data_IF_435883321112
#
_entry.id   IF_435883321112
#
_cell.length_a   1.000
_cell.length_b   1.000
_cell.length_c   1.000
_cell.angle_alpha   90.00
_cell.angle_beta   90.00
_cell.angle_gamma   90.00
#
_symmetry.space_group_name_H-M   'P 1'
#
loop_
_entity.id
_entity.type
_entity.pdbx_description
1 polymer ?
#
# COMPACT_ATOMS: atom_id res chain seq x y z
N UNK A 1 32.36 -56.13 54.45
CA UNK A 1 31.09 -55.36 54.74
C UNK A 1 31.41 -53.87 54.03
N UNK A 2 32.81 -53.47 53.71
CA UNK A 2 32.76 -51.78 53.69
C UNK A 2 33.11 -51.65 52.26
N UNK A 3 33.79 -52.38 51.69
CA UNK A 3 34.38 -52.07 50.05
C UNK A 3 32.88 -51.75 49.28
N UNK A 4 31.48 -52.59 49.40
CA UNK A 4 30.63 -52.31 48.19
C UNK A 4 29.93 -50.68 48.68
N UNK A 5 30.12 -50.47 49.71
CA UNK A 5 29.25 -48.74 50.46
C UNK A 5 30.50 -47.65 49.06
N UNK A 6 31.61 -48.18 49.33
CA UNK A 6 33.03 -46.91 48.49
C UNK A 6 32.55 -46.75 47.07
N UNK A 7 32.07 -48.40 46.38
CA UNK A 7 31.87 -48.15 45.52
C UNK A 7 30.57 -47.46 44.68
N UNK A 8 29.12 -47.33 45.30
CA UNK A 8 28.43 -47.18 45.49
C UNK A 8 28.21 -45.55 45.41
N UNK A 9 28.85 -44.80 46.53
CA UNK A 9 29.16 -43.58 46.37
C UNK A 9 30.39 -42.99 45.23
N UNK A 10 31.05 -43.51 44.47
CA UNK A 10 31.69 -42.96 43.37
C UNK A 10 30.99 -43.32 42.50
N UNK A 11 30.10 -44.19 42.00
CA UNK A 11 29.23 -43.74 40.97
C UNK A 11 28.39 -42.96 41.46
N UNK A 12 27.38 -42.72 42.31
CA UNK A 12 26.74 -41.90 42.69
C UNK A 12 27.66 -40.25 42.20
N UNK A 13 28.79 -40.05 42.93
CA UNK A 13 29.56 -38.93 42.56
C UNK A 13 29.50 -38.53 40.79
N UNK A 14 30.08 -39.75 40.15
CA UNK A 14 30.00 -39.74 39.10
C UNK A 14 28.32 -39.26 38.14
N UNK A 15 28.05 -40.10 38.44
CA UNK A 15 25.87 -39.62 38.15
C UNK A 15 25.35 -38.15 38.37
N UNK A 16 25.92 -37.52 39.49
CA UNK A 16 25.90 -35.92 39.96
C UNK A 16 27.00 -35.32 39.16
N UNK A 17 27.99 -35.50 38.89
CA UNK A 17 28.71 -35.09 38.04
C UNK A 17 28.35 -34.64 36.48
N UNK A 18 28.10 -35.94 36.07
CA UNK A 18 27.46 -36.34 34.56
C UNK A 18 26.38 -34.80 34.56
N UNK A 19 25.16 -35.58 35.37
CA UNK A 19 24.10 -34.54 35.30
C UNK A 19 24.20 -32.76 35.30
N UNK A 20 24.92 -32.64 36.22
CA UNK A 20 25.73 -30.99 36.48
C UNK A 20 26.54 -30.84 35.09
N UNK A 21 26.92 -31.46 34.16
CA UNK A 21 27.58 -31.09 33.31
C UNK A 21 26.18 -30.64 31.68
N UNK A 22 25.34 -31.77 31.88
CA UNK A 22 24.22 -31.95 31.31
C UNK A 22 23.43 -30.48 31.46
N UNK A 23 23.27 -30.12 32.69
CA UNK A 23 22.31 -29.04 33.50
C UNK A 23 22.91 -27.49 32.73
N UNK A 24 24.30 -27.62 32.99
CA UNK A 24 25.19 -26.66 32.41
C UNK A 24 25.02 -26.39 30.33
N UNK A 25 24.85 -27.70 30.03
CA UNK A 25 24.75 -27.34 28.50
C UNK A 25 23.45 -27.48 28.46
N UNK A 26 22.50 -27.40 29.13
CA UNK A 26 20.95 -26.82 28.82
C UNK A 26 20.96 -25.45 28.83
N UNK A 27 21.76 -25.28 30.25
CA UNK A 27 21.73 -23.62 30.95
C UNK A 27 22.11 -22.70 29.15
N UNK A 28 23.40 -22.95 28.93
CA UNK A 28 24.14 -21.88 27.51
C UNK A 28 23.09 -22.39 26.73
N UNK A 29 22.69 -23.52 26.22
CA UNK A 29 21.76 -23.46 25.06
C UNK A 29 20.58 -22.37 25.39
N UNK A 30 20.32 -22.39 26.31
CA UNK A 30 19.03 -21.55 26.86
C UNK A 30 19.05 -19.79 26.80
N UNK A 31 20.81 -20.11 27.35
CA UNK A 31 21.22 -18.43 27.20
C UNK A 31 21.53 -17.91 25.73
N UNK A 32 22.06 -19.03 25.09
CA UNK A 32 21.85 -18.60 23.67
C UNK A 32 20.87 -19.04 22.89
N UNK A 33 20.01 -19.24 23.18
CA UNK A 33 18.65 -19.02 22.83
C UNK A 33 18.12 -17.64 22.96
N UNK A 34 18.37 -17.23 23.66
CA UNK A 34 17.90 -15.98 24.74
C UNK A 34 18.52 -14.56 24.23
N UNK A 35 20.00 -14.85 24.44
CA UNK A 35 20.81 -13.77 23.65
C UNK A 35 20.21 -13.65 22.01
N UNK A 36 20.22 -14.97 21.09
CA UNK A 36 19.74 -15.25 19.71
C UNK A 36 18.24 -14.53 19.52
N UNK A 37 17.54 -14.27 20.19
CA UNK A 37 16.46 -14.02 20.21
C UNK A 37 16.21 -12.23 20.43
N UNK A 38 17.29 -12.02 21.25
CA UNK A 38 17.61 -10.32 21.58
C UNK A 38 17.94 -9.64 20.52
N UNK A 39 18.93 -10.32 19.80
CA UNK A 39 19.86 -10.50 18.86
C UNK A 39 19.12 -10.36 17.81
N UNK A 40 18.55 -10.57 17.48
CA UNK A 40 17.08 -11.15 16.05
C UNK A 40 15.80 -10.20 16.39
N UNK A 41 15.42 -9.61 17.48
CA UNK A 41 14.61 -8.17 17.50
C UNK A 41 15.37 -7.16 17.50
N UNK A 42 16.61 -6.53 18.13
CA UNK A 42 17.50 -5.52 17.85
C UNK A 42 17.81 -5.27 15.90
N UNK A 43 17.74 -6.54 15.45
CA UNK A 43 18.54 -6.84 14.20
C UNK A 43 17.64 -6.79 13.14
N UNK A 44 15.82 -7.45 13.55
CA UNK A 44 14.58 -6.81 12.80
C UNK A 44 14.38 -5.61 12.26
N UNK A 45 14.57 -5.27 10.97
CA UNK A 45 13.74 -3.68 10.32
C UNK A 45 12.38 -3.72 10.95
N UNK A 46 12.61 -2.33 11.78
CA UNK A 46 11.18 -2.00 12.07
C UNK A 46 10.24 -1.91 10.98
N UNK A 47 9.07 -2.21 11.36
CA UNK A 47 7.97 -2.13 10.37
C UNK A 47 8.13 -1.20 9.90
N UNK A 48 8.39 -0.73 8.62
CA UNK A 48 8.27 0.55 7.97
C UNK A 48 7.32 1.41 8.08
N UNK A 49 7.90 2.87 8.76
CA UNK A 49 6.65 4.02 9.17
C UNK A 49 5.76 4.45 7.74
N UNK A 50 6.31 3.97 7.06
CA UNK A 50 5.81 4.78 5.29
C UNK A 50 4.10 3.93 5.19
N UNK A 51 4.11 2.52 5.86
CA UNK A 51 3.08 2.31 5.31
C UNK A 51 1.88 2.39 7.42
N UNK A 52 2.41 3.12 7.74
CA UNK A 52 1.53 4.17 8.51
C UNK A 52 1.32 5.45 8.13
N UNK A 53 2.16 5.64 7.16
CA UNK A 53 2.04 7.18 7.18
C UNK A 53 0.26 7.55 6.41
N UNK A 54 0.92 9.21 6.79
CA UNK A 54 -0.56 9.84 6.23
C UNK A 54 -0.98 9.90 4.98
N UNK A 55 0.25 9.44 4.22
CA UNK A 55 0.24 9.19 2.57
C UNK A 55 -0.26 8.02 2.36
N UNK A 56 0.58 6.78 2.85
CA UNK A 56 -0.15 5.58 2.31
C UNK A 56 -1.75 5.47 2.68
N UNK A 57 -2.45 6.07 4.24
CA UNK A 57 -3.51 6.40 4.30
C UNK A 57 -4.60 7.04 3.92
N UNK A 58 -4.12 8.15 3.18
CA UNK A 58 -4.80 8.90 1.90
C UNK A 58 -4.70 8.13 0.62
N UNK A 59 -3.76 6.91 0.08
CA UNK A 59 -4.09 6.90 -0.93
C UNK A 59 -4.96 5.11 -1.15
N UNK A 60 -5.07 4.89 0.39
CA UNK A 60 -5.69 3.63 1.14
C UNK A 60 -7.30 3.92 0.98
N UNK A 61 -7.73 5.45 1.15
CA UNK A 61 -8.95 5.98 1.47
C UNK A 61 -9.83 5.94 -0.14
N UNK A 62 -8.79 6.40 -1.23
CA UNK A 62 -8.95 6.59 -2.59
C UNK A 62 -9.40 5.78 -3.89
N UNK A 63 -8.23 4.87 -3.25
CA UNK A 63 -7.79 3.85 -4.01
C UNK A 63 -8.99 3.38 -4.53
N UNK A 64 -9.77 2.58 -3.54
CA UNK A 64 -11.14 1.50 -3.79
C UNK A 64 -11.65 2.30 -4.82
N UNK A 65 -12.03 2.98 -4.70
CA UNK A 65 -13.29 4.63 -5.95
C UNK A 65 -12.50 4.70 -6.73
N UNK A 66 -11.49 5.29 -6.65
CA UNK A 66 -10.91 5.50 -8.29
C UNK A 66 -10.06 4.19 -8.73
N UNK A 67 -10.37 2.93 -8.52
CA UNK A 67 -10.41 2.09 -9.23
C UNK A 67 -11.62 1.53 -9.63
N UNK A 68 -12.90 1.39 -8.78
CA UNK A 68 -14.10 1.56 -9.40
C UNK A 68 -14.54 2.70 -10.80
N UNK A 69 -13.92 3.81 -10.39
CA UNK A 69 -13.84 4.63 -11.81
C UNK A 69 -13.27 4.26 -13.03
N UNK A 70 -12.06 3.82 -12.90
CA UNK A 70 -11.34 3.02 -13.67
C UNK A 70 -12.05 1.90 -14.26
N UNK A 71 -12.57 0.99 -13.58
CA UNK A 71 -13.51 -0.35 -14.20
C UNK A 71 -14.69 0.62 -15.29
N UNK A 72 -15.23 1.30 -14.69
CA UNK A 72 -16.35 1.29 -15.53
C UNK A 72 -16.07 2.40 -16.78
N UNK A 73 -14.83 3.50 -16.28
CA UNK A 73 -14.85 4.67 -17.31
C UNK A 73 -13.31 5.18 -18.24
N UNK A 74 -12.40 3.78 -17.81
CA UNK A 74 -11.10 3.60 -18.66
C UNK A 74 -9.89 4.53 -17.89
N UNK A 75 -10.64 5.66 -16.94
CA UNK A 75 -9.89 6.76 -16.24
C UNK A 75 -8.58 5.69 -15.22
N UNK A 76 -7.82 6.19 -15.63
CA UNK A 76 -6.58 5.26 -14.75
C UNK A 76 -6.38 6.02 -13.42
N UNK A 77 -6.15 4.95 -12.55
CA UNK A 77 -6.36 4.77 -10.70
C UNK A 77 -5.08 5.91 -10.48
N UNK A 78 -3.67 5.42 -11.01
CA UNK A 78 -2.92 6.38 -10.83
C UNK A 78 -2.67 7.53 -11.09
N UNK A 79 -3.33 8.03 -12.21
CA UNK A 79 -3.26 9.56 -12.65
C UNK A 79 -4.82 10.20 -11.81
N UNK A 80 -5.70 9.44 -11.34
CA UNK A 80 -6.72 9.75 -10.38
C UNK A 80 -6.19 10.52 -9.27
N UNK A 81 -5.40 9.43 -8.91
CA UNK A 81 -4.70 9.49 -7.39
C UNK A 81 -3.35 10.79 -7.47
N UNK A 82 -2.87 10.54 -8.57
CA UNK A 82 -1.64 11.16 -8.77
C UNK A 82 -1.72 12.75 -8.59
N UNK A 83 -3.02 13.07 -9.21
CA UNK A 83 -3.65 14.10 -9.20
C UNK A 83 -4.25 14.54 -7.90
N UNK A 84 -4.88 13.90 -7.68
CA UNK A 84 -5.23 13.90 -5.88
C UNK A 84 -4.52 14.44 -5.09
N UNK A 85 -3.12 13.45 -5.18
CA UNK A 85 -1.65 13.93 -4.29
C UNK A 85 -1.77 15.56 -4.59
N UNK A 86 -1.25 15.99 -5.92
CA UNK A 86 -0.89 17.17 -6.22
C UNK A 86 -1.66 18.28 -5.99
N UNK A 87 -2.76 18.21 -6.24
CA UNK A 87 -4.17 19.10 -6.20
C UNK A 87 -4.27 19.51 -4.76
N UNK A 88 -4.36 18.59 -3.59
CA UNK A 88 -4.74 18.77 -2.73
C UNK A 88 -3.95 18.32 -1.48
N UNK A 89 -2.38 18.39 -1.74
CA UNK A 89 -1.51 18.19 -0.56
C UNK A 89 -1.54 17.26 0.09
N UNK A 90 -1.98 15.86 -0.34
CA UNK A 90 -2.15 14.90 0.29
C UNK A 90 -3.72 14.73 0.97
N UNK A 91 -4.53 15.70 1.00
CA UNK A 91 -5.73 15.74 1.50
C UNK A 91 -5.48 16.74 2.53
N UNK A 92 -4.62 17.21 2.78
CA UNK A 92 -4.00 18.12 3.85
C UNK A 92 -4.30 19.71 3.40
N UNK A 93 -4.47 20.23 2.24
CA UNK A 93 -5.40 21.42 1.69
C UNK A 93 -6.28 21.89 2.50
N UNK A 94 -6.76 23.17 3.16
CA UNK A 94 -7.88 23.45 3.52
C UNK A 94 -9.21 23.42 2.49
N UNK A 95 -8.99 23.48 1.70
CA UNK A 95 -9.86 23.02 0.46
C UNK A 95 -10.55 21.67 0.70
N UNK A 96 -9.56 20.71 0.33
CA UNK A 96 -10.00 19.07 0.55
C UNK A 96 -10.73 18.83 2.20
N UNK A 97 -10.11 19.74 2.96
CA UNK A 97 -10.82 19.46 4.55
C UNK A 97 -12.42 20.00 4.86
N UNK A 98 -12.52 21.18 4.48
CA UNK A 98 -13.31 21.95 4.81
C UNK A 98 -14.55 21.75 3.25
N UNK A 99 -13.78 21.19 1.92
CA UNK A 99 -15.00 21.06 0.89
C UNK A 99 -15.00 20.47 0.20
N UNK A 100 -14.08 18.81 0.84
CA UNK A 100 -14.35 17.52 0.61
C UNK A 100 -13.75 17.95 -0.69
N UNK A 101 -12.88 18.89 -1.28
CA UNK A 101 -12.80 19.25 -2.84
C UNK A 101 -11.36 18.53 -2.96
N UNK A 102 -11.08 17.65 -3.71
CA UNK A 102 -9.41 17.57 -3.93
C UNK A 102 -8.94 18.17 -4.84
N UNK A 103 -10.15 18.46 -6.29
CA UNK A 103 -8.95 19.29 -7.74
C UNK A 103 -9.20 20.53 -7.85
N UNK A 104 -9.48 21.06 -6.73
CA UNK A 104 -9.73 22.48 -6.91
C UNK A 104 -11.06 22.92 -8.18
N UNK A 105 -11.99 22.17 -8.03
CA UNK A 105 -13.30 22.39 -8.74
C UNK A 105 -13.76 23.69 -8.41
N UNK A 106 -13.87 24.58 -9.16
CA UNK A 106 -14.62 25.75 -8.79
C UNK A 106 -16.33 25.49 -9.01
N UNK A 107 -16.85 26.50 -8.22
CA UNK A 107 -18.63 25.78 -7.49
C UNK A 107 -19.66 27.46 -8.46
N UNK A 108 -20.53 27.08 -8.62
CA UNK A 108 -21.53 27.89 -8.71
C UNK A 108 -22.74 27.11 -8.48
N UNK A 109 -23.84 28.36 -7.77
CA UNK A 109 -25.02 28.41 -7.32
C UNK A 109 -25.71 27.40 -8.25
N UNK A 110 -26.76 26.28 -7.89
CA UNK A 110 -27.86 26.26 -6.88
C UNK A 110 -26.67 25.19 -5.84
N UNK A 111 -25.33 24.76 -6.25
CA UNK A 111 -24.62 23.49 -5.88
C UNK A 111 -23.84 23.90 -4.32
N UNK A 112 -23.70 23.16 -3.48
CA UNK A 112 -23.15 23.44 -1.99
C UNK A 112 -21.32 23.98 -2.24
N UNK A 113 -21.13 25.03 -1.86
CA UNK A 113 -19.96 25.80 -2.07
C UNK A 113 -19.24 25.84 -0.80
N UNK A 114 -17.93 25.54 -0.89
CA UNK A 114 -17.18 26.78 0.41
C UNK A 114 -16.51 28.17 -0.34
N UNK A 115 -16.79 29.00 0.27
CA UNK A 115 -16.20 30.02 -0.07
C UNK A 115 -14.76 30.31 0.77
N UNK A 116 -13.15 30.45 -0.39
CA UNK A 116 -12.40 30.40 0.45
C UNK A 116 -11.17 31.68 -0.17
N UNK A 117 -10.30 31.98 0.48
CA UNK A 117 -9.40 33.44 -0.09
C UNK A 117 -8.56 32.16 -0.67
N UNK A 118 -7.74 32.54 -2.61
CA UNK A 118 -7.37 31.71 -3.18
C UNK A 118 -6.30 32.67 -3.59
N UNK A 119 -4.86 32.54 -4.58
CA UNK A 119 -4.01 33.23 -5.13
C UNK A 119 -4.06 32.25 -6.26
N UNK A 120 -4.41 34.03 -7.02
CA UNK A 120 -4.33 34.27 -8.62
C UNK A 120 -3.03 34.79 -9.30
N UNK A 121 -2.74 34.24 -10.70
CA UNK A 121 -1.81 34.73 -11.34
C UNK A 121 -2.84 35.98 -12.45
N UNK A 122 -3.02 37.45 -12.07
CA UNK A 122 -3.11 37.99 -12.84
C UNK A 122 -2.36 39.36 -13.57
N UNK A 123 -2.35 39.35 -14.64
CA UNK A 123 -1.61 40.67 -15.56
C UNK A 123 0.20 40.59 -14.63
N UNK A 124 0.66 39.53 -14.29
CA UNK A 124 2.29 39.27 -13.70
C UNK A 124 2.32 38.85 -12.20
N UNK A 125 0.85 39.27 -11.77
CA UNK A 125 1.63 39.72 -9.83
C UNK A 125 0.35 38.71 -9.46
N UNK A 126 0.54 38.08 -8.70
CA UNK A 126 -0.03 37.00 -7.43
C UNK A 126 -1.02 37.98 -6.93
N UNK A 127 -2.30 37.92 -7.35
CA UNK A 127 -3.09 38.40 -6.36
C UNK A 127 -4.04 37.53 -4.92
N UNK A 128 -4.48 38.21 -3.98
CA UNK A 128 -5.41 37.29 -3.17
C UNK A 128 -6.87 37.85 -3.73
N UNK A 129 -7.87 36.82 -4.18
CA UNK A 129 -9.19 36.84 -3.99
C UNK A 129 -10.16 35.42 -3.51
N UNK A 130 -10.91 36.15 -3.38
CA UNK A 130 -12.18 35.48 -2.43
C UNK A 130 -12.88 34.56 -3.92
N UNK A 131 -12.95 33.73 -3.60
CA UNK A 131 -13.29 32.15 -4.97
C UNK A 131 -14.31 30.87 -4.29
N UNK A 132 -15.26 30.96 -5.00
CA UNK A 132 -16.13 29.84 -4.16
C UNK A 132 -16.05 28.20 -5.02
N UNK A 133 -15.39 27.24 -4.30
CA UNK A 133 -15.53 26.31 -4.66
C UNK A 133 -16.25 25.53 -4.47
N UNK A 134 -16.79 24.32 -5.21
CA UNK A 134 -17.70 23.26 -5.22
C UNK A 134 -17.60 22.36 -4.07
N UNK A 135 -18.54 22.48 -3.44
CA UNK A 135 -18.38 21.82 -1.97
C UNK A 135 -18.73 20.15 -2.10
N UNK A 136 -18.31 19.02 -1.22
CA UNK A 136 -18.67 17.48 -1.83
C UNK A 136 -19.09 16.95 -0.29
N UNK A 137 -19.82 16.23 -0.65
CA UNK A 137 -20.22 15.33 0.58
C UNK A 137 -18.86 14.44 1.83
N UNK A 138 -18.17 13.77 0.79
CA UNK A 138 -17.24 13.25 0.98
C UNK A 138 -16.15 13.48 -0.63
N UNK A 139 -14.71 12.85 -0.38
CA UNK A 139 -13.87 12.78 -1.05
C UNK A 139 -14.27 12.17 -2.14
N UNK A 140 -15.29 10.73 -2.12
CA UNK A 140 -15.90 10.13 -3.76
C UNK A 140 -16.61 10.57 -4.64
N UNK A 141 -17.44 11.99 -3.96
CA UNK A 141 -18.07 12.88 -5.07
C UNK A 141 -17.38 13.47 -5.41
N UNK A 142 -15.79 14.15 -4.78
CA UNK A 142 -14.84 14.80 -5.72
C UNK A 142 -14.07 13.76 -6.63
N UNK A 143 -13.89 12.54 -6.81
CA UNK A 143 -13.72 11.71 -7.39
C UNK A 143 -14.13 11.54 -8.84
N UNK A 144 -15.73 11.82 -8.51
CA UNK A 144 -16.96 11.18 -9.80
C UNK A 144 -16.72 12.77 -10.04
N UNK A 145 -16.68 13.90 -9.73
CA UNK A 145 -17.02 15.20 -10.55
C UNK A 145 -15.50 15.41 -11.36
N UNK A 146 -14.49 14.78 -10.71
CA UNK A 146 -13.17 14.74 -11.41
C UNK A 146 -13.36 14.13 -12.97
N UNK A 147 -13.60 12.55 -12.62
CA UNK A 147 -14.17 11.48 -13.39
C UNK A 147 -15.14 12.14 -14.67
N UNK A 148 -16.25 13.03 -13.84
CA UNK A 148 -17.27 13.69 -15.29
C UNK A 148 -16.30 14.52 -15.23
N UNK A 149 -15.76 15.10 -15.51
CA UNK A 149 -14.87 16.46 -16.04
C UNK A 149 -14.20 15.81 -17.13
N UNK A 150 -13.52 14.69 -17.10
CA UNK A 150 -12.89 13.65 -18.56
C UNK A 150 -13.94 13.36 -19.52
N UNK A 151 -14.70 12.53 -18.80
CA UNK A 151 -15.76 12.38 -19.33
C UNK A 151 -16.45 12.78 -20.47
N UNK A 152 -16.82 14.46 -20.03
CA UNK A 152 -18.26 15.49 -20.83
C UNK A 152 -17.17 16.86 -21.55
N UNK A 153 -15.62 16.77 -20.82
CA UNK A 153 -15.01 18.03 -21.15
C UNK A 153 -15.57 19.05 -20.72
N UNK A 154 -15.07 19.82 -21.79
CA UNK A 154 -15.84 21.51 -20.61
C UNK A 154 -16.82 21.98 -21.61
N UNK A 155 -17.87 23.18 -21.43
CA UNK A 155 -18.90 23.65 -22.24
C UNK A 155 -18.91 23.94 -23.28
N UNK A 156 -17.78 24.16 -23.42
CA UNK A 156 -17.10 24.92 -24.90
C UNK A 156 -16.35 24.06 -25.67
N UNK A 157 -16.24 22.77 -25.32
CA UNK A 157 -15.25 21.28 -25.87
C UNK A 157 -15.17 20.22 -25.01
N UNK A 158 -16.22 19.34 -25.52
CA UNK A 158 -16.95 17.98 -25.21
C UNK A 158 -15.82 17.20 -25.08
N UNK A 159 -15.25 17.15 -26.20
CA UNK A 159 -14.28 15.88 -26.26
C UNK A 159 -12.27 16.83 -25.84
N UNK A 160 -12.51 17.46 -24.82
CA UNK A 160 -11.07 18.16 -24.62
C UNK A 160 -10.18 17.18 -24.03
N UNK A 161 -10.85 16.04 -23.02
CA UNK A 161 -10.10 15.36 -22.24
C UNK A 161 -10.41 13.55 -22.94
N UNK A 162 -10.55 13.79 -23.88
CA UNK A 162 -10.93 11.95 -24.48
C UNK A 162 -9.43 11.20 -24.35
N UNK A 163 -8.23 11.98 -24.74
CA UNK A 163 -7.07 10.71 -24.89
C UNK A 163 -6.98 10.77 -23.44
N UNK A 164 -7.19 11.49 -22.82
CA UNK A 164 -6.39 10.84 -21.12
C UNK A 164 -7.69 9.64 -20.76
N UNK A 165 -8.71 9.91 -21.09
CA UNK A 165 -9.67 8.35 -21.33
C UNK A 165 -8.60 7.50 -21.93
N UNK A 166 -8.64 7.81 -23.44
CA UNK A 166 -8.31 6.73 -24.22
C UNK A 166 -6.56 6.11 -23.91
N UNK A 167 -5.63 6.62 -23.42
CA UNK A 167 -4.75 6.32 -22.96
C UNK A 167 -4.77 4.84 -22.06
N UNK A 168 -3.80 4.18 -22.61
CA UNK A 168 -3.14 2.72 -22.58
C UNK A 168 -2.50 2.87 -21.16
N UNK A 169 -1.37 4.18 -21.06
CA UNK A 169 -0.49 4.07 -19.73
C UNK A 169 -0.55 5.29 -18.96
N UNK A 170 0.23 5.60 -17.63
CA UNK A 170 -0.13 6.90 -17.22
C UNK A 170 0.88 7.70 -17.41
N UNK A 171 1.64 7.85 -18.23
CA UNK A 171 2.70 8.63 -19.24
C UNK A 171 1.59 9.42 -20.32
N UNK A 172 0.93 8.76 -20.84
CA UNK A 172 0.44 8.77 -22.43
C UNK A 172 -1.42 10.01 -21.28
N UNK A 173 -1.48 9.03 -20.56
CA UNK A 173 -2.66 10.34 -20.00
C UNK A 173 -2.09 11.46 -19.13
N UNK A 174 -0.95 11.47 -18.55
CA UNK A 174 -0.15 12.50 -18.26
C UNK A 174 0.01 13.66 -19.37
N UNK A 175 0.52 13.21 -20.29
CA UNK A 175 1.23 14.27 -21.59
C UNK A 175 -0.53 14.62 -22.46
N UNK A 176 -1.33 13.90 -22.44
CA UNK A 176 -2.49 14.42 -22.69
C UNK A 176 -3.41 14.78 -21.85
N UNK A 177 -3.07 15.20 -20.30
CA UNK A 177 -3.20 16.07 -19.28
C UNK A 177 -2.89 17.82 -19.84
N UNK A 178 -1.44 17.59 -20.24
CA UNK A 178 -0.70 18.81 -20.43
C UNK A 178 -1.53 19.03 -21.64
N UNK A 179 -1.30 18.59 -22.87
CA UNK A 179 -1.64 18.90 -24.08
C UNK A 179 -3.13 19.35 -24.24
N UNK A 180 -4.08 18.71 -23.09
CA UNK A 180 -5.87 19.41 -23.07
C UNK A 180 -5.62 20.83 -22.29
N UNK A 181 -4.59 21.01 -21.37
CA UNK A 181 -3.84 22.11 -20.83
C UNK A 181 -5.51 22.16 -19.67
N UNK A 182 -5.12 20.86 -18.80
CA UNK A 182 -5.89 20.92 -17.34
C UNK A 182 -5.10 22.14 -16.31
N UNK A 183 -3.50 21.93 -16.38
CA UNK A 183 -2.65 23.68 -15.67
C UNK A 183 -2.37 24.25 -16.81
N UNK A 184 -1.80 25.25 -16.22
CA UNK A 184 -0.79 26.33 -16.93
C UNK A 184 0.70 25.80 -16.62
N UNK A 185 0.66 25.24 -15.40
CA UNK A 185 1.90 24.63 -15.69
C UNK A 185 2.82 24.20 -16.47
N UNK A 186 4.04 24.67 -16.86
CA UNK A 186 4.59 23.69 -18.01
C UNK A 186 5.22 22.14 -17.93
N UNK A 187 5.30 21.87 -16.41
CA UNK A 187 5.81 20.88 -16.23
C UNK A 187 4.60 19.80 -15.85
N UNK A 188 3.69 19.82 -15.76
CA UNK A 188 2.56 19.57 -14.94
C UNK A 188 2.34 17.77 -15.42
N UNK A 189 3.15 17.58 -16.93
CA UNK A 189 2.69 16.00 -16.77
C UNK A 189 3.95 15.03 -16.11
N UNK A 190 5.13 15.91 -16.32
CA UNK A 190 6.37 15.19 -15.62
C UNK A 190 6.16 15.27 -13.69
N UNK A 191 5.45 16.24 -13.72
CA UNK A 191 5.12 16.16 -11.98
C UNK A 191 4.37 14.98 -11.46
N UNK A 192 3.19 14.78 -12.30
CA UNK A 192 2.19 13.66 -12.23
C UNK A 192 3.32 12.15 -12.37
N UNK A 193 3.72 12.00 -13.62
CA UNK A 193 4.87 11.04 -14.13
C UNK A 193 5.84 10.92 -12.59
N UNK A 194 5.93 11.61 -12.08
CA UNK A 194 7.34 11.53 -10.56
C UNK A 194 6.86 10.96 -9.41
N UNK A 195 5.64 11.34 -9.51
CA UNK A 195 4.40 11.44 -8.37
C UNK A 195 4.38 10.08 -8.58
N UNK A 196 3.60 9.05 -9.58
CA UNK A 196 3.50 8.15 -9.83
C UNK A 196 4.47 7.49 -9.50
N UNK A 197 5.66 7.20 -10.10
CA UNK A 197 6.94 6.59 -10.14
C UNK A 197 7.43 6.54 -8.73
N UNK A 198 7.32 7.92 -8.43
CA UNK A 198 7.74 7.59 -7.03
C UNK A 198 7.14 6.64 -5.69
N UNK A 199 5.69 6.98 -5.87
CA UNK A 199 5.22 6.07 -5.07
C UNK A 199 4.21 5.20 -5.63
N UNK A 200 4.68 4.24 -6.75
CA UNK A 200 4.69 3.28 -7.09
C UNK A 200 2.85 3.38 -7.53
N UNK A 201 2.12 4.19 -8.45
CA UNK A 201 0.86 4.10 -8.27
C UNK A 201 0.14 3.70 -9.31
N UNK A 202 1.23 3.16 -10.21
CA UNK A 202 1.15 2.29 -11.76
C UNK A 202 0.99 1.27 -10.87
N UNK A 203 0.74 0.42 -9.85
CA UNK A 203 0.31 -0.33 -9.37
C UNK A 203 -1.16 -0.67 -9.26
N UNK A 204 -1.93 0.45 -9.01
CA UNK A 204 -3.32 0.38 -8.96
C UNK A 204 -4.29 0.37 -10.18
N UNK A 205 -3.18 0.76 -11.47
CA UNK A 205 -3.91 0.54 -12.39
C UNK A 205 -4.45 -0.80 -13.43
N UNK A 206 -3.44 -2.04 -12.38
CA UNK A 206 -4.06 -3.48 -12.44
C UNK A 206 -5.47 -3.63 -11.62
N UNK A 207 -6.60 -4.14 -12.57
CA UNK A 207 -7.52 -4.04 -11.80
C UNK A 207 -8.34 -5.23 -12.20
N UNK A 208 -7.77 -6.15 -13.05
CA UNK A 208 -8.90 -6.93 -14.20
C UNK A 208 -8.25 -8.21 -13.89
N UNK A 209 -7.56 -8.85 -13.26
CA UNK A 209 -7.50 -10.09 -12.64
C UNK A 209 -7.98 -10.92 -12.10
N UNK A 210 -8.38 -12.49 -12.49
CA UNK A 210 -9.80 -12.71 -12.50
C UNK A 210 -9.25 -14.52 -11.38
N UNK A 211 -10.13 -14.33 -10.41
CA UNK A 211 -9.76 -15.64 -9.31
C UNK A 211 -10.54 -17.17 -9.86
N UNK A 212 -9.37 -18.13 -10.66
CA UNK A 212 -9.97 -19.36 -10.71
C UNK A 212 -10.25 -20.30 -9.78
N UNK A 213 -9.63 -20.34 -8.52
CA UNK A 213 -9.98 -20.93 -7.23
C UNK A 213 -9.49 -19.97 -6.37
N UNK A 214 -10.24 -20.24 -5.25
CA UNK A 214 -9.81 -20.05 -3.38
C UNK A 214 -9.91 -21.04 -2.68
N UNK A 215 -8.74 -21.52 -1.92
CA UNK A 215 -9.20 -22.90 -1.17
C UNK A 215 -8.38 -22.60 0.10
N UNK A 216 -8.87 -23.65 1.15
CA UNK A 216 -8.17 -23.64 2.06
C UNK A 216 -6.60 -23.83 1.98
N UNK A 217 -5.82 -23.45 2.35
CA UNK A 217 -4.50 -24.11 2.75
C UNK A 217 -3.70 -24.76 4.09
N UNK A 218 -3.33 -25.52 4.28
CA UNK A 218 -2.61 -25.83 5.54
C UNK A 218 -1.23 -26.31 5.36
N UNK A 219 -0.66 -26.02 6.57
CA UNK A 219 0.79 -25.67 6.96
C UNK A 219 1.83 -24.15 6.83
N UNK A 220 3.01 -24.75 7.03
CA UNK A 220 3.75 -22.90 7.16
C UNK A 220 4.91 -23.48 5.82
N UNK A 221 5.32 -22.07 5.78
CA UNK A 221 6.25 -21.18 4.77
C UNK A 221 7.32 -20.08 5.42
N UNK A 222 8.38 -20.26 5.00
CA UNK A 222 9.56 -18.87 5.35
C UNK A 222 9.28 -17.87 4.38
N UNK A 223 9.40 -16.65 3.58
CA UNK A 223 9.69 -16.04 2.92
C UNK A 223 11.07 -16.67 2.33
N UNK A 224 11.67 -16.62 0.66
CA UNK A 224 12.74 -16.81 0.51
C UNK A 224 14.11 -15.90 0.63
N UNK A 225 15.20 -16.46 0.85
CA UNK A 225 16.28 -15.27 0.75
C UNK A 225 16.15 -14.53 -0.33
N UNK A 226 16.59 -13.33 -0.17
CA UNK A 226 17.30 -12.08 -1.39
C UNK A 226 16.03 -12.07 -2.06
N UNK A 227 14.98 -12.09 -1.84
CA UNK A 227 13.76 -12.13 -2.84
C UNK A 227 13.11 -10.17 -1.85
N UNK A 228 12.28 -9.39 -2.80
CA UNK A 228 11.47 -8.35 -2.11
C UNK A 228 9.93 -8.85 -2.58
N UNK A 229 8.99 -8.04 -1.84
CA UNK A 229 7.85 -8.33 -2.21
C UNK A 229 6.45 -7.71 -1.65
N UNK A 230 5.18 -7.47 -1.85
CA UNK A 230 4.54 -7.45 -1.49
C UNK A 230 3.35 -7.99 -0.89
N UNK A 231 2.85 -7.84 0.36
CA UNK A 231 1.99 -8.38 1.24
C UNK A 231 0.28 -7.28 0.43
N UNK A 232 -0.36 -8.05 -0.02
CA UNK A 232 -1.54 -7.26 -0.03
C UNK A 232 -2.97 -7.44 -0.12
N UNK A 233 -3.59 -6.44 0.37
CA UNK A 233 -5.50 -7.31 1.19
C UNK A 233 -5.99 -8.14 0.57
N UNK A 234 -5.70 -8.37 -0.67
CA UNK A 234 -6.11 -9.36 -1.55
C UNK A 234 -5.07 -9.82 -2.36
N UNK A 235 -5.12 -10.66 -3.41
CA UNK A 235 -4.77 -11.17 -4.57
C UNK A 235 -4.59 -9.61 -5.34
N UNK A 236 -2.95 -9.68 -5.55
CA UNK A 236 -2.74 -8.20 -6.47
C UNK A 236 -3.12 -8.04 -7.77
N UNK A 237 -3.88 -7.43 -8.33
CA UNK A 237 -4.40 -7.42 -9.48
C UNK A 237 -6.00 -7.32 -10.07
N UNK A 238 -6.48 -7.55 -8.26
CA UNK A 238 -8.05 -7.72 -8.34
C UNK A 238 -8.53 -6.26 -8.08
N UNK A 239 -9.67 -5.89 -8.44
CA UNK A 239 -10.39 -4.55 -7.76
C UNK A 239 -10.30 -4.22 -6.18
N UNK A 240 -10.00 -3.55 -5.91
CA UNK A 240 -9.49 -2.97 -4.24
C UNK A 240 -8.44 -3.69 -3.42
N UNK A 241 -7.49 -3.92 -4.61
CA UNK A 241 -6.18 -4.91 -3.86
C UNK A 241 -5.27 -3.77 -3.73
N UNK A 242 -5.18 -3.34 -2.23
CA UNK A 242 -4.15 -2.93 -1.11
C UNK A 242 -3.15 -3.10 -0.75
N UNK A 243 -1.37 -2.68 -0.95
CA UNK A 243 -0.54 -2.65 -0.47
C UNK A 243 -0.67 -2.27 1.20
N UNK A 244 -0.36 -3.58 1.52
CA UNK A 244 -0.11 -3.65 3.04
C UNK A 244 0.95 -2.98 4.02
N UNK A 245 2.19 -4.44 3.06
CA UNK A 245 3.49 -4.14 3.99
C UNK A 245 4.34 -4.85 2.91
N UNK A 246 5.87 -4.54 2.93
CA UNK A 246 6.39 -5.62 2.73
C UNK A 246 6.61 -6.74 2.97
N UNK A 247 6.78 -7.70 2.22
CA UNK A 247 7.12 -9.48 2.85
C UNK A 247 8.57 -8.81 3.74
N UNK A 248 9.46 -8.39 3.32
CA UNK A 248 10.69 -8.51 3.82
C UNK A 248 10.68 -8.70 5.06
N UNK A 249 10.12 -7.67 6.40
CA UNK A 249 9.89 -7.66 7.26
C UNK A 249 9.38 -8.94 8.22
N UNK A 250 8.62 -9.72 7.15
CA UNK A 250 8.59 -11.49 7.86
C UNK A 250 10.02 -12.26 7.13
N UNK A 251 10.66 -12.02 7.05
CA UNK A 251 11.83 -12.75 6.49
C UNK A 251 12.37 -14.07 7.15
N UNK A 252 11.91 -13.40 8.75
CA UNK A 252 12.19 -14.46 9.95
C UNK A 252 11.43 -15.17 10.84
N UNK A 253 10.02 -14.84 10.10
CA UNK A 253 8.70 -15.40 10.51
C UNK A 253 8.20 -16.58 10.32
N UNK A 254 7.58 -17.25 10.92
CA UNK A 254 6.92 -18.98 10.66
C UNK A 254 6.02 -18.94 10.36
N UNK A 255 5.38 -18.61 8.57
CA UNK A 255 4.10 -17.80 8.20
C UNK A 255 2.96 -18.84 8.31
N UNK A 256 1.97 -19.02 8.41
CA UNK A 256 1.19 -19.45 8.54
C UNK A 256 0.20 -19.94 7.16
N UNK A 257 0.12 -20.89 6.37
CA UNK A 257 -0.70 -20.40 5.39
C UNK A 257 -2.14 -21.01 5.83
N UNK A 258 -2.82 -20.14 5.08
CA UNK A 258 -4.73 -20.04 5.79
C UNK A 258 -5.36 -20.73 4.55
N UNK A 259 -5.09 -19.80 3.19
CA UNK A 259 -5.27 -19.79 1.96
C UNK A 259 -4.65 -19.94 0.55
N UNK A 260 -4.80 -20.33 -0.20
CA UNK A 260 -4.08 -20.62 -1.87
C UNK A 260 -5.50 -19.95 -2.34
N UNK A 261 -4.71 -19.29 -3.68
CA UNK A 261 -5.63 -18.30 -4.51
C UNK A 261 -4.41 -18.18 -6.12
N UNK A 262 -5.33 -19.19 -7.23
CA UNK A 262 -5.01 -19.28 -8.03
C UNK A 262 -5.76 -17.74 -8.90
N UNK A 263 -4.64 -17.25 -9.71
CA UNK A 263 -5.18 -15.49 -10.37
C UNK A 263 -4.58 -15.83 -11.65
N UNK A 264 -4.86 -14.88 -12.98
CA UNK A 264 -3.65 -14.52 -14.35
C UNK A 264 -2.73 -14.47 -13.69
N UNK A 265 -2.37 -13.60 -12.84
CA UNK A 265 -1.35 -13.08 -12.80
C UNK A 265 -0.32 -14.04 -11.69
N UNK A 266 -0.48 -15.15 -11.36
CA UNK A 266 -0.36 -16.09 -10.75
C UNK A 266 -1.03 -16.70 -9.42
N UNK A 267 -0.64 -17.54 -8.82
CA UNK A 267 -0.58 -17.71 -7.43
C UNK A 267 -0.19 -17.17 -5.57
N UNK A 268 -1.01 -17.24 -5.44
CA UNK A 268 -1.19 -16.44 -3.87
C UNK A 268 -1.23 -17.44 -2.74
N UNK A 269 -0.66 -17.11 -1.91
CA UNK A 269 -0.95 -17.52 -0.37
C UNK A 269 -1.32 -16.28 0.73
N UNK A 270 -2.82 -16.63 1.30
CA UNK A 270 -3.14 -15.98 2.54
C UNK A 270 -2.06 -16.37 3.99
N UNK A 271 -1.14 -15.58 4.17
CA UNK A 271 -0.32 -15.82 5.18
C UNK A 271 -0.85 -15.04 6.38
N UNK A 272 -0.39 -15.69 7.58
CA UNK A 272 -0.64 -15.52 9.03
C UNK A 272 0.56 -15.49 9.60
N UNK A 273 0.52 -14.43 10.90
CA UNK A 273 1.67 -14.57 12.11
C UNK A 273 0.79 -14.83 13.72
N UNK A 274 0.98 -15.94 14.24
CA UNK A 274 0.70 -16.12 15.57
C UNK A 274 -0.93 -16.35 15.10
N UNK A 275 -1.34 -16.73 13.95
CA UNK A 275 -2.82 -16.79 13.55
C UNK A 275 -3.75 -15.72 13.19
N UNK A 276 -3.31 -14.94 13.68
CA UNK A 276 -3.43 -13.51 12.65
C UNK A 276 -3.20 -12.83 11.32
N UNK A 277 -4.60 -12.89 10.43
CA UNK A 277 -3.95 -12.83 8.84
C UNK A 277 -3.40 -11.50 8.86
N UNK A 278 -2.14 -11.57 8.10
CA UNK A 278 -1.41 -10.14 7.60
C UNK A 278 -1.87 -9.57 6.11
N UNK A 279 -1.84 -10.86 5.56
CA UNK A 279 -2.48 -11.05 3.25
C UNK A 279 -2.03 -11.89 3.24
N UNK A 280 -1.76 -10.90 1.65
CA UNK A 280 -1.84 -12.24 0.76
C UNK A 280 -0.60 -11.86 -0.24
N UNK A 281 0.14 -12.82 -0.42
CA UNK A 281 1.56 -12.89 -1.19
C UNK A 281 1.54 -14.07 -2.37
N UNK A 282 2.47 -13.62 -3.50
CA UNK A 282 2.90 -14.40 -4.51
C UNK A 282 3.92 -15.53 -3.56
N UNK A 283 2.95 -16.86 -4.56
CA UNK A 283 3.07 -18.04 -3.16
C UNK A 283 4.80 -18.23 -3.93
N UNK A 284 5.51 -17.81 -5.14
CA UNK A 284 6.82 -18.25 -4.99
C UNK A 284 7.63 -17.16 -4.54
N UNK A 285 7.32 -16.37 -3.76
CA UNK A 285 7.88 -15.55 -2.27
C UNK A 285 8.51 -16.85 -1.13
N UNK A 286 7.00 -17.64 -1.35
CA UNK A 286 7.50 -18.48 0.10
C UNK A 286 7.81 -19.95 -0.03
N UNK A 287 9.27 -20.29 0.84
CA UNK A 287 9.13 -21.94 0.66
C UNK A 287 8.04 -22.06 1.67
N UNK A 288 7.64 -23.14 0.97
CA UNK A 288 6.46 -24.33 2.58
C UNK A 288 7.76 -25.12 2.82
N UNK A 289 7.52 -25.27 3.76
CA UNK A 289 7.88 -26.40 5.14
C UNK A 289 7.31 -28.18 4.94
#
# INVERSE_FOLDING_TARGET
>A
MKYRKLSKKKKEKRLLGIAGILLLIILVGVIASVVRQQYLIMTAPEPDPAFHSKEQNFLNKLSPHAQEIQEKHGILTSITLAQAILESDWGQSGLAEKGNNLFGVKGKAPQPMVSMTTKEFVDGKWIEIKANFRKYKDWNESLDAHAELFLKGTTWNKDKYNGVVEADNYKKAAQELQTAGYATDPDYAEKLISIIENYDLQLYDRIDDKIYYDTKSTGYGNVKEDISGAIWTRPYGLTGAQKVEEINYYKREDLKLLREAKTDSGTWYQIAVKDEPIGWVKKELIKKK
#
